data_IF_383568747683
#
_entry.id   IF_383568747683
#
_cell.length_a   1.000
_cell.length_b   1.000
_cell.length_c   1.000
_cell.angle_alpha   90.00
_cell.angle_beta   90.00
_cell.angle_gamma   90.00
#
_symmetry.space_group_name_H-M   'P 1'
#
loop_
_entity.id
_entity.type
_entity.pdbx_description
1 polymer ?
#
# COMPACT_ATOMS: atom_id res chain seq x y z
N UNK A 1 -12.92 -1.60 -6.80
CA UNK A 1 -13.29 -0.63 -6.81
C UNK A 1 -12.52 0.54 -7.65
N UNK A 2 -13.17 1.53 -7.97
CA UNK A 2 -13.04 2.79 -9.30
C UNK A 2 -12.03 3.43 -8.84
N UNK A 3 -10.82 3.72 -9.85
CA UNK A 3 -9.71 4.48 -9.88
C UNK A 3 -9.70 5.83 -8.85
N UNK A 4 -10.99 6.63 -9.46
CA UNK A 4 -11.43 7.84 -8.80
C UNK A 4 -11.64 7.90 -7.46
N UNK A 5 -12.46 6.65 -6.89
CA UNK A 5 -13.09 6.56 -5.97
C UNK A 5 -11.75 6.55 -4.74
N UNK A 6 -10.92 5.17 -5.28
CA UNK A 6 -9.19 5.08 -4.34
C UNK A 6 -9.08 6.25 -4.19
N UNK A 7 -8.37 7.08 -5.33
CA UNK A 7 -7.99 8.47 -5.19
C UNK A 7 -8.36 9.08 -3.98
N UNK A 8 -9.74 9.47 -3.94
CA UNK A 8 -10.65 10.10 -2.85
C UNK A 8 -10.25 9.12 -1.39
N UNK A 9 -10.14 7.94 -1.82
CA UNK A 9 -9.59 7.18 -0.47
C UNK A 9 -7.85 7.15 0.00
N UNK A 10 -7.16 7.48 -0.96
CA UNK A 10 -5.91 8.08 -0.45
C UNK A 10 -5.77 9.73 -0.06
N UNK A 11 -6.67 10.03 0.11
CA UNK A 11 -7.15 11.46 0.82
C UNK A 11 -7.16 12.56 -0.76
N UNK A 12 -6.94 12.66 -1.89
CA UNK A 12 -7.04 13.51 -3.27
C UNK A 12 -8.72 14.33 -3.23
N UNK A 13 -8.11 15.77 -3.20
CA UNK A 13 -10.03 16.42 -3.32
C UNK A 13 -10.41 15.58 -4.85
N UNK A 14 -11.72 15.58 -4.35
CA UNK A 14 -12.53 15.90 -5.69
C UNK A 14 -12.09 16.28 -7.22
N UNK A 15 -12.28 17.42 -7.09
CA UNK A 15 -11.06 18.56 -8.46
C UNK A 15 -9.58 17.66 -8.61
N UNK A 16 -8.83 16.84 -7.64
CA UNK A 16 -7.37 16.29 -8.37
C UNK A 16 -7.72 15.01 -8.76
N UNK A 17 -8.98 14.21 -7.73
CA UNK A 17 -9.39 12.60 -8.54
C UNK A 17 -9.59 12.80 -10.48
N UNK A 18 -10.26 13.94 -10.42
CA UNK A 18 -11.06 14.13 -11.64
C UNK A 18 -9.67 14.28 -12.46
N UNK A 19 -8.96 15.11 -12.37
CA UNK A 19 -7.78 15.35 -13.40
C UNK A 19 -7.31 14.22 -13.01
N UNK A 20 -6.63 13.49 -12.19
CA UNK A 20 -5.89 12.17 -12.85
C UNK A 20 -6.48 11.00 -13.24
N UNK A 21 -7.51 10.97 -12.93
CA UNK A 21 -8.55 9.63 -13.65
C UNK A 21 -8.96 10.27 -14.84
N UNK A 22 -9.65 11.37 -15.15
CA UNK A 22 -10.34 11.55 -16.42
C UNK A 22 -8.95 11.27 -17.88
N UNK A 23 -7.89 11.81 -17.84
CA UNK A 23 -7.14 11.54 -18.68
C UNK A 23 -7.01 9.97 -18.92
N UNK A 24 -6.97 8.73 -18.15
CA UNK A 24 -6.70 7.38 -18.27
C UNK A 24 -7.76 7.04 -19.87
N UNK A 25 -9.04 7.65 -19.81
CA UNK A 25 -9.90 6.93 -20.72
C UNK A 25 -10.02 7.65 -22.34
N UNK A 26 -8.74 9.03 -21.87
CA UNK A 26 -8.35 9.74 -23.21
C UNK A 26 -6.76 9.84 -23.69
N UNK A 27 -6.35 10.82 -22.89
CA UNK A 27 -4.58 11.17 -23.78
C UNK A 27 -3.69 9.72 -23.39
N UNK A 28 -4.40 9.10 -21.99
CA UNK A 28 -3.21 8.04 -21.50
C UNK A 28 -3.73 6.80 -21.36
N UNK A 29 -5.05 6.79 -22.48
CA UNK A 29 -5.56 5.14 -22.42
C UNK A 29 -4.33 4.04 -22.73
N UNK A 30 -3.55 4.56 -23.93
CA UNK A 30 -2.90 3.42 -24.44
C UNK A 30 -1.42 2.84 -23.10
N UNK A 31 -1.17 4.12 -22.21
CA UNK A 31 -0.32 3.82 -20.97
C UNK A 31 -0.97 3.24 -19.97
N UNK A 32 -2.46 3.44 -20.15
CA UNK A 32 -2.91 2.82 -19.06
C UNK A 32 -2.79 1.88 -19.24
N UNK A 33 -3.10 0.99 -20.87
CA UNK A 33 -3.26 -0.21 -20.95
C UNK A 33 -2.04 -1.19 -20.67
N UNK A 34 -1.25 -0.35 -20.93
CA UNK A 34 0.46 -0.63 -20.69
C UNK A 34 0.59 -0.63 -18.99
N UNK A 35 0.03 -0.16 -18.21
CA UNK A 35 0.18 -0.60 -16.63
C UNK A 35 -0.36 -1.38 -16.29
N UNK A 36 -1.59 -1.88 -16.74
CA UNK A 36 -2.67 -2.68 -16.38
C UNK A 36 -1.88 -4.15 -16.54
N UNK A 37 -0.67 -4.55 -17.94
CA UNK A 37 0.08 -5.44 -18.12
C UNK A 37 0.78 -5.73 -16.70
N UNK A 38 0.62 -7.16 -16.04
CA UNK A 38 1.46 -7.57 -15.37
C UNK A 38 2.83 -7.71 -15.18
N UNK A 39 3.76 -7.15 -16.43
CA UNK A 39 5.07 -7.46 -16.53
C UNK A 39 5.20 -5.26 -16.91
N UNK A 40 4.82 -4.07 -16.39
CA UNK A 40 4.79 -3.04 -16.03
C UNK A 40 5.87 -3.05 -15.33
N UNK A 41 7.24 -2.78 -15.44
CA UNK A 41 8.21 -2.09 -14.49
C UNK A 41 7.64 -0.89 -13.91
N UNK A 42 7.07 -0.61 -12.81
CA UNK A 42 6.37 0.75 -12.50
C UNK A 42 7.12 1.79 -11.76
N UNK A 43 8.70 1.07 -11.60
CA UNK A 43 9.56 2.11 -11.20
C UNK A 43 10.11 3.19 -12.25
N UNK A 44 10.00 3.10 -13.56
CA UNK A 44 9.66 3.46 -14.91
C UNK A 44 9.22 5.15 -14.95
N UNK A 45 7.91 5.05 -13.88
CA UNK A 45 7.42 6.19 -13.28
C UNK A 45 8.13 7.52 -12.49
N UNK A 46 8.92 6.62 -11.85
CA UNK A 46 9.16 7.06 -10.46
C UNK A 46 9.91 8.82 -10.58
N UNK A 47 10.47 8.53 -11.49
CA UNK A 47 11.21 10.23 -11.56
C UNK A 47 11.11 10.94 -12.74
N UNK A 48 11.08 12.47 -12.91
CA UNK A 48 11.37 13.11 -14.21
C UNK A 48 12.21 12.41 -15.47
N UNK A 49 13.40 11.98 -14.86
CA UNK A 49 14.85 11.51 -15.47
C UNK A 49 13.66 9.73 -16.38
N UNK A 50 13.45 9.21 -15.51
CA UNK A 50 13.28 7.81 -15.93
C UNK A 50 10.99 7.95 -16.59
N UNK A 51 10.67 8.90 -16.39
CA UNK A 51 9.53 9.03 -17.36
C UNK A 51 9.96 9.39 -18.51
N UNK A 52 10.84 10.37 -19.12
CA UNK A 52 11.50 10.73 -20.10
C UNK A 52 11.90 9.39 -20.70
N UNK A 53 12.49 8.54 -19.79
CA UNK A 53 12.91 7.26 -20.51
C UNK A 53 11.98 6.58 -21.24
N UNK A 54 10.76 6.46 -20.15
CA UNK A 54 9.52 5.15 -20.36
C UNK A 54 9.04 5.99 -21.81
N UNK A 55 8.51 7.57 -21.79
CA UNK A 55 8.18 8.33 -23.07
C UNK A 55 8.86 7.93 -24.31
N UNK A 56 10.38 8.15 -24.20
CA UNK A 56 10.99 7.77 -25.78
C UNK A 56 10.59 6.48 -25.90
N UNK A 57 10.54 5.10 -25.00
CA UNK A 57 10.28 3.84 -25.75
C UNK A 57 8.79 3.48 -25.47
N UNK A 58 7.94 4.15 -25.41
CA UNK A 58 6.49 3.90 -25.23
C UNK A 58 5.80 4.86 -25.89
N UNK A 59 5.86 6.22 -26.50
CA UNK A 59 5.78 7.11 -27.25
C UNK A 59 6.66 8.16 -28.22
N UNK A 60 6.47 7.46 -29.27
CA UNK A 60 7.76 7.60 -30.55
C UNK A 60 7.10 9.16 -30.64
N UNK A 61 5.99 9.59 -30.60
CA UNK A 61 5.81 11.12 -31.12
C UNK A 61 6.14 11.98 -30.16
N UNK A 62 6.91 11.66 -28.60
CA UNK A 62 7.11 12.74 -27.67
C UNK A 62 5.55 13.19 -26.78
N UNK A 63 4.90 12.95 -27.59
CA UNK A 63 3.91 13.48 -27.27
C UNK A 63 3.53 13.45 -25.80
N UNK A 64 3.44 12.90 -25.26
CA UNK A 64 3.35 12.56 -23.54
C UNK A 64 4.32 13.43 -22.74
N UNK A 65 5.47 13.42 -23.15
CA UNK A 65 6.34 13.79 -22.11
C UNK A 65 6.31 15.87 -22.31
N UNK A 66 6.03 15.87 -23.57
CA UNK A 66 5.92 17.42 -23.99
C UNK A 66 4.24 17.27 -23.07
N UNK A 67 3.15 17.24 -23.25
CA UNK A 67 1.70 16.98 -22.43
C UNK A 67 2.25 17.26 -20.95
N UNK A 68 2.86 16.10 -20.26
CA UNK A 68 3.20 16.68 -18.62
C UNK A 68 3.80 17.65 -18.66
N UNK A 69 4.90 18.34 -19.26
CA UNK A 69 5.73 19.60 -19.09
C UNK A 69 4.48 20.53 -18.88
N UNK A 70 3.63 21.04 -20.43
CA UNK A 70 2.95 21.94 -20.14
C UNK A 70 1.52 21.78 -18.76
N UNK A 71 1.73 20.22 -18.57
CA UNK A 71 0.41 19.85 -17.22
C UNK A 71 1.07 20.16 -16.17
N UNK A 72 2.63 20.86 -15.69
CA UNK A 72 3.30 20.80 -14.58
C UNK A 72 3.59 19.63 -13.58
N UNK A 73 3.48 18.17 -14.36
CA UNK A 73 4.11 17.02 -14.27
C UNK A 73 2.80 16.59 -13.83
N UNK A 74 1.42 16.69 -13.86
CA UNK A 74 0.17 16.06 -13.67
C UNK A 74 0.15 15.11 -14.23
N UNK A 75 0.28 14.16 -15.32
CA UNK A 75 0.22 13.16 -16.16
C UNK A 75 1.03 12.42 -15.80
N UNK A 76 2.10 12.51 -15.55
CA UNK A 76 3.42 11.73 -14.97
C UNK A 76 2.65 11.10 -13.51
N UNK A 77 2.06 12.26 -12.97
CA UNK A 77 1.64 11.79 -11.39
C UNK A 77 0.14 11.54 -11.51
N UNK A 78 -0.90 11.24 -12.51
CA UNK A 78 -1.94 10.81 -13.14
C UNK A 78 -1.36 8.92 -12.79
N UNK A 79 -0.20 9.03 -13.92
CA UNK A 79 -0.06 7.61 -14.09
C UNK A 79 0.74 6.64 -13.05
N UNK A 80 1.81 7.63 -11.93
CA UNK A 80 2.38 7.16 -11.00
C UNK A 80 0.79 6.50 -9.98
N UNK A 81 0.00 7.53 -9.62
CA UNK A 81 -0.93 6.81 -9.20
C UNK A 81 -1.84 6.19 -9.49
N UNK A 82 -1.97 5.63 -11.06
CA UNK A 82 -2.89 4.66 -11.77
C UNK A 82 -1.89 3.54 -11.09
N UNK A 83 -0.96 3.60 -11.53
CA UNK A 83 0.47 2.35 -11.39
C UNK A 83 0.19 1.76 -9.89
N UNK A 84 -0.20 2.67 -9.30
CA UNK A 84 -0.68 1.73 -7.40
C UNK A 84 -1.53 1.48 -7.37
N UNK A 85 -2.42 2.42 -7.81
CA UNK A 85 -3.72 1.71 -8.13
C UNK A 85 -3.83 0.24 -8.24
N UNK A 86 -3.31 0.05 -9.35
CA UNK A 86 -3.56 -1.12 -10.05
C UNK A 86 -2.27 -2.39 -9.54
N UNK A 87 -1.48 -1.81 -8.93
CA UNK A 87 -0.51 -2.63 -7.79
C UNK A 87 -1.47 -3.46 -6.49
N UNK A 88 -2.23 -2.06 -6.05
CA UNK A 88 -3.19 -2.26 -5.00
C UNK A 88 -3.91 -3.26 -4.57
N UNK A 89 -4.77 -3.18 -6.77
CA UNK A 89 -5.87 -4.11 -6.62
C UNK A 89 -5.50 -5.55 -6.81
N UNK A 90 -4.38 -5.99 -7.96
CA UNK A 90 -3.34 -7.25 -7.81
C UNK A 90 -3.19 -7.34 -6.11
N UNK A 91 -2.87 -6.95 -5.77
CA UNK A 91 -2.48 -7.38 -4.36
C UNK A 91 -3.81 -7.93 -3.58
N UNK A 92 -5.01 -6.93 -3.42
CA UNK A 92 -6.06 -7.60 -2.83
C UNK A 92 -6.68 -8.50 -3.28
N UNK A 93 -6.41 -8.63 -5.09
CA UNK A 93 -7.23 -9.86 -5.36
C UNK A 93 -6.64 -11.14 -5.58
N UNK A 94 -5.06 -11.01 -5.29
CA UNK A 94 -4.17 -12.16 -4.94
C UNK A 94 -4.83 -12.89 -3.43
N UNK A 95 -4.39 -11.93 -1.83
CA UNK A 95 -5.13 -12.44 -0.77
C UNK A 95 -6.50 -12.44 -0.73
N UNK A 96 -7.55 -11.72 -1.14
CA UNK A 96 -9.00 -12.42 -1.27
C UNK A 96 -9.18 -14.07 -1.73
N UNK A 97 -8.45 -14.17 -2.73
CA UNK A 97 -8.88 -15.24 -3.76
C UNK A 97 -7.94 -16.24 -2.78
N UNK A 98 -7.00 -15.73 -1.73
CA UNK A 98 -6.51 -17.12 -1.01
C UNK A 98 -7.16 -17.25 0.46
N UNK A 99 -7.82 -15.92 0.66
CA UNK A 99 -9.02 -16.37 2.38
C UNK A 99 -10.03 -17.13 1.51
N UNK A 100 -10.72 -16.75 0.07
CA UNK A 100 -12.17 -17.63 -0.77
C UNK A 100 -11.84 -19.38 -0.27
N UNK A 101 -10.52 -19.55 -0.43
CA UNK A 101 -9.53 -21.17 -0.79
C UNK A 101 -9.54 -20.91 0.45
N UNK A 102 -9.29 -21.10 1.62
CA UNK A 102 -9.31 -20.72 3.12
C UNK A 102 -10.87 -21.05 3.57
N UNK A 103 -11.33 -20.25 3.39
CA UNK A 103 -12.95 -20.57 3.54
C UNK A 103 -13.83 -21.70 2.85
N UNK A 104 -13.30 -22.14 2.10
CA UNK A 104 -14.02 -23.00 1.18
C UNK A 104 -13.22 -24.17 2.04
N UNK A 105 -12.08 -24.18 2.35
CA UNK A 105 -11.19 -25.45 3.18
C UNK A 105 -11.64 -25.91 4.25
N UNK A 106 -12.01 -24.56 5.02
CA UNK A 106 -12.62 -24.77 6.60
C UNK A 106 -14.10 -25.35 6.96
N UNK A 107 -15.02 -24.92 5.08
CA UNK A 107 -16.07 -26.02 5.35
C UNK A 107 -15.93 -27.07 4.70
N UNK A 108 -14.86 -27.62 4.62
CA UNK A 108 -14.62 -28.94 4.02
C UNK A 108 -14.66 -30.16 5.14
N UNK A 109 -14.46 -31.33 4.62
CA UNK A 109 -14.30 -32.57 6.21
C UNK A 109 -12.78 -32.07 6.54
N UNK A 110 -12.05 -32.98 7.75
CA UNK A 110 -10.84 -33.35 8.48
C UNK A 110 -9.92 -34.12 6.91
N UNK A 111 -10.54 -34.50 6.58
CA UNK A 111 -10.42 -36.38 6.13
C UNK A 111 -9.76 -35.84 4.64
N UNK A 112 -10.74 -34.77 4.00
CA UNK A 112 -10.55 -34.14 2.72
C UNK A 112 -8.93 -33.36 3.02
N UNK A 113 -9.18 -32.39 3.78
CA UNK A 113 -8.05 -31.62 4.02
C UNK A 113 -6.70 -32.29 3.46
N UNK A 114 -6.74 -33.55 4.86
CA UNK A 114 -5.35 -34.39 5.00
C UNK A 114 -5.41 -35.09 3.88
N UNK A 115 -6.18 -35.25 2.75
CA UNK A 115 -6.03 -36.07 1.34
C UNK A 115 -5.15 -35.05 0.61
N UNK A 116 -5.55 -34.00 0.52
CA UNK A 116 -5.08 -32.81 -0.06
C UNK A 116 -3.53 -32.46 0.55
N UNK A 117 -3.06 -32.24 1.53
CA UNK A 117 -2.24 -32.09 2.39
C UNK A 117 -1.10 -32.60 2.36
N UNK A 118 -1.27 -33.68 1.77
CA UNK A 118 -0.67 -35.99 1.56
C UNK A 118 0.21 -35.38 -0.01
N UNK A 119 -0.40 -34.80 -1.17
CA UNK A 119 0.05 -34.53 -2.02
C UNK A 119 0.04 -33.13 -2.47
N UNK A 120 0.00 -32.65 -1.39
CA UNK A 120 0.65 -31.07 -1.81
C UNK A 120 1.73 -30.60 -1.91
N UNK A 121 2.69 -29.90 -2.43
CA UNK A 121 4.24 -29.31 -2.54
C UNK A 121 3.99 -28.83 -0.81
N UNK A 122 5.04 -29.48 0.09
CA UNK A 122 5.76 -28.72 0.67
C UNK A 122 6.47 -26.91 0.86
N UNK A 123 6.81 -26.61 -0.56
CA UNK A 123 7.49 -25.76 -0.59
C UNK A 123 6.20 -24.87 -1.11
N UNK A 124 6.48 -23.78 -0.63
CA UNK A 124 5.04 -22.36 -1.43
C UNK A 124 6.13 -22.13 -2.65
N UNK A 125 5.18 -21.81 -3.86
CA UNK A 125 5.58 -20.87 -4.84
C UNK A 125 6.17 -19.30 -3.95
N UNK A 126 7.19 -18.82 -4.45
CA UNK A 126 7.13 -17.62 -4.18
C UNK A 126 6.65 -16.82 -5.33
N UNK A 127 6.09 -15.37 -4.79
CA UNK A 127 5.69 -14.52 -5.62
C UNK A 127 7.02 -12.54 -4.93
N UNK A 128 7.29 -12.05 -5.78
CA UNK A 128 8.07 -10.72 -5.76
C UNK A 128 7.10 -9.60 -5.75
N UNK A 129 6.72 -8.75 -4.41
CA UNK A 129 6.24 -7.63 -4.66
C UNK A 129 7.14 -6.32 -4.29
N UNK A 130 6.84 -5.03 -5.20
CA UNK A 130 7.85 -3.74 -4.64
C UNK A 130 6.59 -3.31 -3.67
N UNK A 131 7.55 -2.78 -2.76
CA UNK A 131 6.37 -1.52 -1.89
C UNK A 131 6.75 -0.48 -1.85
N UNK A 132 6.19 0.63 -1.03
CA UNK A 132 6.72 1.94 -1.05
C UNK A 132 6.38 1.93 0.93
N UNK A 133 7.40 2.61 1.30
CA UNK A 133 7.42 2.43 2.57
C UNK A 133 8.19 4.07 2.74
N UNK A 134 6.99 4.85 4.26
CA UNK A 134 7.65 5.82 4.64
C UNK A 134 8.59 5.50 5.49
N UNK A 135 9.52 7.20 5.02
CA UNK A 135 11.05 7.14 6.24
C UNK A 135 10.41 8.14 7.19
N UNK A 136 9.84 7.07 8.60
CA UNK A 136 9.78 8.26 9.30
C UNK A 136 10.34 8.35 10.18
N UNK A 137 10.25 9.53 11.04
CA UNK A 137 11.33 11.17 11.68
C UNK A 137 11.50 9.00 13.03
N UNK A 138 12.35 9.17 12.96
CA UNK A 138 12.81 8.42 14.34
C UNK A 138 12.45 9.26 16.12
N UNK A 139 12.40 10.56 16.09
CA UNK A 139 12.04 11.27 17.35
C UNK A 139 10.78 10.76 17.69
N UNK A 140 10.18 11.41 16.70
CA UNK A 140 8.45 10.97 17.04
C UNK A 140 8.31 9.61 17.13
N UNK A 141 8.64 8.43 16.88
CA UNK A 141 8.53 6.99 17.23
C UNK A 141 9.26 7.16 18.40
N UNK A 142 10.69 7.23 19.32
CA UNK A 142 10.96 7.11 20.44
C UNK A 142 10.16 8.45 21.52
N UNK A 143 9.83 9.36 20.89
CA UNK A 143 8.70 10.32 21.95
C UNK A 143 7.63 9.40 22.57
N UNK A 144 6.92 8.70 21.53
CA UNK A 144 5.64 8.19 21.44
C UNK A 144 5.68 7.19 22.68
N UNK A 145 7.11 6.52 22.29
CA UNK A 145 7.23 5.20 23.22
C UNK A 145 7.59 5.41 24.47
N UNK A 146 8.40 6.54 24.98
CA UNK A 146 8.31 6.77 25.63
C UNK A 146 7.56 6.96 26.47
N UNK A 147 6.98 8.48 26.07
CA UNK A 147 5.30 9.13 26.63
C UNK A 147 4.25 7.46 27.40
N UNK A 148 4.22 6.61 26.24
CA UNK A 148 3.60 5.23 26.48
C UNK A 148 4.44 4.31 28.25
N UNK A 149 5.86 4.64 28.18
CA UNK A 149 6.21 4.17 29.23
C UNK A 149 5.44 2.74 29.61
N UNK A 150 6.34 2.15 28.55
CA UNK A 150 5.79 0.55 28.35
C UNK A 150 4.10 0.32 28.41
N UNK A 151 3.15 0.68 28.43
CA UNK A 151 1.52 0.70 28.92
C UNK A 151 0.94 1.61 27.01
N UNK A 152 -0.02 0.69 26.75
CA UNK A 152 -0.83 0.54 25.23
C UNK A 152 -1.12 1.81 26.00
N UNK A 153 -1.33 2.90 24.76
CA UNK A 153 -2.82 4.41 24.82
C UNK A 153 -3.89 3.60 24.53
N UNK A 154 -3.97 3.08 24.29
CA UNK A 154 -5.97 2.21 23.63
C UNK A 154 -6.21 1.83 25.10
N UNK A 155 -5.32 0.54 25.45
CA UNK A 155 -6.38 -0.25 26.51
C UNK A 155 -5.61 -0.50 27.75
N UNK A 156 -4.48 0.65 27.72
CA UNK A 156 -3.55 0.70 29.20
C UNK A 156 -3.50 -0.59 30.03
N UNK A 157 -3.31 -1.65 29.33
CA UNK A 157 -2.40 -2.82 29.55
C UNK A 157 -0.99 -2.54 29.52
N UNK A 158 -0.05 -3.07 30.39
CA UNK A 158 1.50 -2.77 30.05
C UNK A 158 1.79 -3.94 28.33
N UNK A 159 2.44 -3.31 28.14
CA UNK A 159 3.47 -4.76 26.80
C UNK A 159 3.56 -5.89 26.44
N UNK A 160 3.15 -6.37 25.96
CA UNK A 160 2.87 -8.13 26.15
C UNK A 160 3.92 -9.15 26.14
N UNK A 161 5.18 -8.56 25.84
CA UNK A 161 6.61 -8.74 25.83
C UNK A 161 7.40 -7.81 25.92
N UNK A 162 8.59 -8.38 26.30
CA UNK A 162 10.05 -7.12 25.73
C UNK A 162 10.73 -7.44 24.82
N UNK A 163 11.26 -6.60 24.29
CA UNK A 163 12.10 -6.56 23.02
C UNK A 163 13.66 -7.31 23.28
N UNK A 164 14.15 -8.66 22.27
CA UNK A 164 15.21 -9.29 22.86
C UNK A 164 16.19 -8.45 22.32
N UNK A 165 15.55 -7.44 21.76
CA UNK A 165 17.34 -6.49 21.12
C UNK A 165 17.45 -5.37 22.24
N UNK A 166 17.41 -5.18 22.72
CA UNK A 166 17.67 -3.67 23.66
C UNK A 166 16.71 -4.00 25.32
N UNK A 167 16.02 -5.04 25.34
CA UNK A 167 14.99 -5.25 26.11
C UNK A 167 14.51 -3.91 27.11
N UNK A 168 13.51 -3.58 25.76
CA UNK A 168 12.14 -2.60 26.45
C UNK A 168 10.63 -3.12 26.16
N UNK A 169 9.60 -2.77 26.12
CA UNK A 169 8.44 -2.71 26.49
C UNK A 169 8.47 -2.99 24.72
N UNK A 170 7.41 -3.86 24.70
CA UNK A 170 7.36 -4.14 22.78
C UNK A 170 5.45 -3.76 21.99
N UNK A 171 5.42 -2.03 21.95
CA UNK A 171 4.97 -1.58 21.68
C UNK A 171 4.82 -1.18 20.11
N UNK A 172 3.91 -0.65 19.12
CA UNK A 172 4.39 -0.22 18.22
C UNK A 172 3.49 1.01 17.62
N UNK A 173 3.99 2.03 16.86
CA UNK A 173 3.74 3.35 16.86
C UNK A 173 2.30 3.66 15.73
N UNK A 174 1.35 3.78 16.03
CA UNK A 174 0.42 4.01 14.80
C UNK A 174 0.29 5.69 14.62
N UNK A 175 0.22 5.95 14.07
CA UNK A 175 -0.67 7.19 13.00
C UNK A 175 -2.32 7.14 13.26
N UNK A 176 -2.83 8.05 14.29
CA UNK A 176 -4.26 7.90 13.91
C UNK A 176 -4.94 8.31 12.97
N UNK A 177 -4.17 9.71 12.24
CA UNK A 177 -4.26 10.07 10.74
C UNK A 177 -3.25 9.18 10.05
N UNK A 178 -3.47 8.32 9.36
CA UNK A 178 -2.65 7.39 8.59
C UNK A 178 -2.04 8.04 7.81
N UNK A 179 -0.93 8.10 7.42
CA UNK A 179 0.62 8.70 6.68
C UNK A 179 -0.40 8.29 4.78
N UNK A 180 -0.69 7.23 5.00
CA UNK A 180 -1.10 6.87 3.61
C UNK A 180 -2.08 7.96 2.91
N UNK A 181 -2.76 8.25 4.09
CA UNK A 181 -4.14 9.51 3.82
C UNK A 181 -3.78 10.69 4.13
N UNK A 182 -2.14 10.90 3.76
CA UNK A 182 -2.22 12.60 4.18
C UNK A 182 -1.82 12.87 5.98
N UNK A 183 -1.68 12.10 6.82
CA UNK A 183 -1.71 12.57 8.07
C UNK A 183 -0.25 12.82 8.03
N UNK A 184 0.02 13.89 9.53
CA UNK A 184 1.59 14.30 9.46
C UNK A 184 2.50 13.35 10.43
N UNK A 185 3.28 12.89 10.33
CA UNK A 185 4.45 12.35 11.03
C UNK A 185 4.93 13.55 12.09
N UNK A 186 3.94 13.24 13.54
CA UNK A 186 3.92 14.29 14.37
C UNK A 186 3.95 13.37 16.18
N UNK A 187 4.07 13.91 16.96
CA UNK A 187 4.11 13.22 18.15
C UNK A 187 2.32 13.06 18.32
N UNK A 188 1.62 14.58 18.44
CA UNK A 188 0.24 14.46 18.28
C UNK A 188 -0.69 13.54 17.25
N UNK A 189 -0.39 13.25 16.15
CA UNK A 189 -1.07 12.28 15.59
C UNK A 189 -0.51 10.71 15.90
N UNK A 190 0.47 10.42 16.80
CA UNK A 190 0.95 9.17 16.49
C UNK A 190 0.47 8.27 18.39
N UNK A 191 0.42 7.26 18.49
CA UNK A 191 0.04 6.36 19.32
C UNK A 191 1.00 5.53 19.35
N UNK A 192 1.19 4.67 20.27
CA UNK A 192 1.77 3.76 20.71
C UNK A 192 0.96 2.70 21.49
N UNK A 193 0.48 1.72 20.40
CA UNK A 193 -0.30 0.39 20.49
C UNK A 193 0.66 -1.10 20.94
N UNK A 194 -0.64 -1.81 21.85
CA UNK A 194 0.03 -3.09 21.96
C UNK A 194 -0.68 -3.91 20.51
N UNK A 195 0.15 -4.84 20.09
CA UNK A 195 -0.01 -5.41 18.90
C UNK A 195 -1.81 -6.14 18.83
N UNK A 196 -2.37 -6.54 19.85
CA UNK A 196 -4.10 -6.40 19.78
C UNK A 196 -4.67 -5.49 19.27
N UNK A 197 -4.14 -4.33 19.52
CA UNK A 197 -5.09 -2.74 19.44
C UNK A 197 -4.22 -2.19 18.38
N UNK A 198 -3.22 -2.76 18.04
CA UNK A 198 -2.86 -1.82 16.60
C UNK A 198 -3.35 -2.43 15.76
N UNK A 199 -4.09 -3.68 15.65
CA UNK A 199 -4.48 -4.68 14.72
C UNK A 199 -6.32 -4.79 14.49
N UNK A 200 -6.90 -4.37 15.35
CA UNK A 200 -8.19 -3.85 15.63
C UNK A 200 -8.49 -2.50 15.32
N UNK A 201 -7.09 -1.54 15.43
CA UNK A 201 -7.27 -0.44 14.71
C UNK A 201 -7.22 -0.28 13.18
N UNK A 202 -7.11 -1.27 12.69
CA UNK A 202 -7.01 -1.55 11.21
C UNK A 202 -7.67 -2.64 10.65
N UNK A 203 -7.95 -3.46 11.21
CA UNK A 203 -9.17 -4.35 10.82
C UNK A 203 -10.32 -5.13 12.14
N UNK A 204 -10.00 -4.49 13.08
CA UNK A 204 -11.58 -4.58 14.07
C UNK A 204 -12.71 -4.13 13.38
N UNK A 205 -14.30 -4.51 14.39
CA UNK A 205 -15.37 -4.03 14.07
C UNK A 205 -15.97 -3.22 14.63
#
# INVERSE_FOLDING_TARGET
MEFYDWLIEQGRSPKTAKNYSAPLSGKLSAHAALIEHSSFDHSQLASDARFKAYCEKHDESGYLYELNKRGKDMYRRALVMYSEFVLSCTKHDFFQEFEQRVSKAKKDTKESRQKRLKSAAKKPKKSTATIEVFDRNPDVVAEVLLRANGNCECCNMPAPFTRKSDNTPYLEVHHTVPLAKGGDDTVENAQALCPNCHREKHYGV
#
